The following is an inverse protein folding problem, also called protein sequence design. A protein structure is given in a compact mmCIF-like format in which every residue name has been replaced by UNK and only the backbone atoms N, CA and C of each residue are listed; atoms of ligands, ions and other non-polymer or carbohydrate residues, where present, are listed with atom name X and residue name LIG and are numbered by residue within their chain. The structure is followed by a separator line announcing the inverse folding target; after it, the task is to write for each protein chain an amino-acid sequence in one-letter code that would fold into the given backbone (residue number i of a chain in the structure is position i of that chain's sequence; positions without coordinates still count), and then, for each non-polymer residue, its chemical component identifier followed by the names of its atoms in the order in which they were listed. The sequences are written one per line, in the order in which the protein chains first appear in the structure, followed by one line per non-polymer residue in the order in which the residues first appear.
data_IF_653979036223
#
_entry.id   IF_653979036223
#
_cell.length_a   1.000
_cell.length_b   1.000
_cell.length_c   1.000
_cell.angle_alpha   90.00
_cell.angle_beta   90.00
_cell.angle_gamma   90.00
#
_symmetry.space_group_name_H-M   'P 1'
#
loop_
_entity.id
_entity.type
_entity.pdbx_description
1 polymer ?
#
# COMPACT_ATOMS: atom_id res chain seq x y z
N UNK A 1 -9.33 -17.53 -12.03
CA UNK A 1 -9.49 -15.85 -11.93
C UNK A 1 -7.81 -15.81 -11.47
N UNK A 2 -6.84 -14.79 -12.25
CA UNK A 2 -6.01 -13.90 -11.82
C UNK A 2 -6.03 -13.51 -10.49
N UNK A 3 -5.20 -14.03 -9.93
CA UNK A 3 -4.95 -13.36 -8.40
C UNK A 3 -4.02 -11.83 -8.86
N UNK A 4 -4.09 -11.01 -8.44
CA UNK A 4 -4.29 -9.54 -8.73
C UNK A 4 -2.27 -9.76 -8.55
N UNK A 5 -2.24 -10.57 -7.01
CA UNK A 5 -0.40 -11.01 -6.80
C UNK A 5 0.19 -11.14 -7.70
N UNK A 6 0.03 -11.82 -8.79
CA UNK A 6 0.58 -12.77 -9.68
C UNK A 6 1.13 -11.78 -10.80
N UNK A 7 0.39 -10.71 -10.64
CA UNK A 7 0.87 -9.65 -11.72
C UNK A 7 1.91 -8.70 -10.97
N UNK A 8 2.34 -8.76 -9.80
CA UNK A 8 2.75 -7.56 -9.24
C UNK A 8 4.35 -8.34 -9.30
N UNK A 9 4.92 -7.69 -9.85
CA UNK A 9 6.47 -8.27 -10.05
C UNK A 9 7.30 -7.88 -8.27
N UNK A 10 7.88 -9.07 -8.56
CA UNK A 10 9.20 -8.92 -7.61
C UNK A 10 10.49 -8.34 -7.61
N UNK A 11 10.89 -7.03 -7.04
CA UNK A 11 11.95 -6.41 -7.40
C UNK A 11 11.45 -4.57 -7.84
N UNK A 12 12.14 -4.25 -7.11
CA UNK A 12 11.50 -2.44 -7.20
C UNK A 12 12.15 -2.19 -8.77
N UNK A 13 13.10 -2.71 -9.61
CA UNK A 13 13.45 -2.32 -10.59
C UNK A 13 12.59 -3.14 -11.65
N UNK A 14 11.72 -3.69 -11.15
CA UNK A 14 10.63 -4.52 -12.33
C UNK A 14 9.25 -3.33 -11.86
N UNK A 15 9.09 -3.12 -10.79
CA UNK A 15 7.30 -2.24 -10.23
C UNK A 15 7.18 -1.78 -11.43
N UNK A 16 5.43 -2.21 -11.20
CA UNK A 16 4.46 -2.24 -12.34
C UNK A 16 3.35 -0.97 -12.12
N UNK A 17 3.23 -0.12 -12.75
CA UNK A 17 2.42 0.68 -12.39
C UNK A 17 0.92 0.39 -12.72
N UNK A 18 0.01 1.73 -11.91
CA UNK A 18 -1.45 0.94 -11.40
C UNK A 18 -1.83 1.03 -12.83
N UNK A 19 -1.60 2.02 -14.06
CA UNK A 19 -2.20 1.83 -15.13
C UNK A 19 -1.93 0.73 -15.66
N UNK A 20 -0.94 0.26 -15.66
CA UNK A 20 -0.62 -1.08 -16.71
C UNK A 20 -1.39 -2.06 -15.78
N UNK A 21 -1.66 -2.29 -14.54
CA UNK A 21 -2.68 -3.60 -13.58
C UNK A 21 -3.78 -2.73 -14.53
N UNK A 22 -4.49 -2.19 -14.67
CA UNK A 22 -5.60 -1.73 -15.10
C UNK A 22 -5.92 -1.85 -16.31
N UNK A 23 -4.74 -2.05 -17.54
CA UNK A 23 -5.12 -2.36 -18.39
C UNK A 23 -5.10 -4.19 -18.85
N UNK A 24 -3.94 -4.96 -18.11
CA UNK A 24 -4.16 -6.42 -17.68
C UNK A 24 -4.86 -7.00 -17.23
N UNK A 25 -5.73 -6.06 -16.76
CA UNK A 25 -7.07 -6.78 -15.69
C UNK A 25 -8.55 -6.36 -16.37
N UNK A 26 -8.70 -5.33 -17.22
CA UNK A 26 -9.86 -4.09 -17.34
C UNK A 26 -10.66 -3.74 -16.53
N UNK A 27 -9.89 -3.52 -15.12
CA UNK A 27 -10.34 -3.02 -14.46
C UNK A 27 -9.92 -1.39 -14.31
N UNK A 28 -11.01 -0.07 -13.53
CA UNK A 28 -10.55 0.55 -13.35
C UNK A 28 -9.69 0.83 -12.28
N UNK A 29 -9.39 2.11 -11.72
CA UNK A 29 -8.15 2.77 -11.00
C UNK A 29 -9.09 2.72 -9.72
N UNK A 30 -10.25 2.67 -9.75
CA UNK A 30 -10.70 2.69 -8.24
C UNK A 30 -10.93 1.45 -8.11
N UNK A 31 -10.89 0.92 -8.57
CA UNK A 31 -11.24 -0.90 -8.52
C UNK A 31 -9.92 -1.64 -8.23
N UNK A 32 -9.08 -1.03 -8.78
CA UNK A 32 -7.16 -1.39 -8.71
C UNK A 32 -7.29 -1.19 -7.32
N UNK A 33 -7.25 0.16 -7.16
CA UNK A 33 -6.60 0.69 -5.71
C UNK A 33 -7.24 -0.74 -4.49
N UNK A 34 -8.56 -0.72 -4.74
CA UNK A 34 -9.34 -1.51 -3.76
C UNK A 34 -8.68 -2.77 -3.50
N UNK A 35 -8.41 -3.51 -5.10
CA UNK A 35 -7.73 -4.62 -4.94
C UNK A 35 -6.47 -4.81 -4.08
N UNK A 36 -5.52 -4.06 -4.32
CA UNK A 36 -4.78 -3.89 -3.61
C UNK A 36 -4.55 -3.24 -1.98
N UNK A 37 -5.51 -2.77 -1.66
CA UNK A 37 -5.69 -2.51 -0.25
C UNK A 37 -6.56 -3.76 0.15
N UNK A 38 -7.36 -4.37 -0.23
CA UNK A 38 -7.74 -6.24 0.41
C UNK A 38 -6.41 -6.93 0.22
N UNK A 39 -5.78 -6.87 -1.02
CA UNK A 39 -4.38 -7.66 -0.93
C UNK A 39 -3.26 -7.39 0.67
N UNK A 40 -3.44 -6.28 0.92
CA UNK A 40 -2.29 -5.71 2.00
C UNK A 40 -3.39 -5.75 3.38
N UNK A 41 -4.57 -5.84 3.35
CA UNK A 41 -5.43 -6.17 4.39
C UNK A 41 -5.39 -7.86 4.82
N UNK A 42 -4.62 -8.45 3.77
CA UNK A 42 -4.70 -9.89 3.90
C UNK A 42 -3.69 -10.61 4.47
N UNK A 43 -2.13 -9.20 4.61
CA UNK A 43 -0.91 -9.48 4.55
C UNK A 43 -0.03 -9.42 3.89
N UNK A 44 -0.48 -9.18 2.29
CA UNK A 44 0.23 -9.27 1.15
C UNK A 44 1.41 -8.11 1.79
N UNK A 45 2.45 -8.51 1.06
CA UNK A 45 3.44 -7.25 0.91
C UNK A 45 3.52 -6.79 -0.33
N UNK A 46 3.03 -5.59 -0.60
CA UNK A 46 2.86 -4.94 -2.07
C UNK A 46 3.66 -3.18 -1.65
N UNK A 47 4.94 -2.82 -1.90
CA UNK A 47 5.51 -1.73 -2.15
C UNK A 47 5.36 -0.64 -3.39
N UNK A 48 5.00 0.35 -2.75
CA UNK A 48 5.45 1.87 -3.55
C UNK A 48 6.25 2.59 -2.91
N UNK A 49 7.43 2.67 -3.92
CA UNK A 49 8.19 3.72 -3.32
C UNK A 49 7.48 5.19 -3.30
N UNK A 50 6.79 5.67 -4.21
CA UNK A 50 6.54 6.93 -4.57
C UNK A 50 7.57 7.47 -5.93
N UNK A 51 7.93 6.39 -6.31
CA UNK A 51 9.34 6.99 -7.59
C UNK A 51 8.70 7.19 -8.68
N UNK A 52 7.39 7.09 -8.83
CA UNK A 52 6.57 7.01 -10.40
C UNK A 52 6.80 5.66 -10.67
N UNK A 53 7.62 4.32 -10.60
CA UNK A 53 7.63 2.93 -10.67
C UNK A 53 6.63 1.72 -10.71
N UNK A 54 5.73 2.43 -9.49
CA UNK A 54 4.94 1.52 -9.40
C UNK A 54 5.10 0.52 -8.07
N UNK A 55 4.37 -0.24 -7.93
CA UNK A 55 3.89 -1.60 -7.08
C UNK A 55 5.07 -2.31 -7.42
N UNK A 56 5.48 -2.86 -6.29
CA UNK A 56 6.52 -4.07 -6.57
C UNK A 56 6.44 -5.12 -5.14
N UNK A 57 6.38 -6.75 -5.44
CA UNK A 57 6.91 -7.32 -3.75
C UNK A 57 8.28 -7.18 -3.73
N UNK A 58 9.05 -6.84 -2.44
CA UNK A 58 10.72 -7.35 -2.55
C UNK A 58 11.11 -7.95 -2.47
N UNK A 59 11.99 -8.32 -3.34
CA UNK A 59 13.26 -9.06 -3.48
C UNK A 59 13.72 -9.38 -2.37
N UNK A 60 13.75 -10.39 -1.46
CA UNK A 60 14.69 -10.41 -0.19
C UNK A 60 15.51 -12.04 -0.32
N UNK A 61 16.69 -11.33 0.22
CA UNK A 61 16.94 -10.52 1.81
C UNK A 61 17.73 -9.24 0.80
N UNK A 62 17.84 -8.83 -0.37
CA UNK A 62 18.02 -7.94 -0.90
C UNK A 62 17.58 -6.54 -0.77
N UNK A 63 16.38 -6.50 -0.67
CA UNK A 63 15.72 -5.28 -0.57
C UNK A 63 14.62 -4.99 0.83
N UNK A 64 15.50 -6.04 1.75
CA UNK A 64 14.75 -5.39 3.28
C UNK A 64 14.78 -4.16 3.75
N UNK A 65 15.74 -3.17 3.01
CA UNK A 65 15.81 -1.93 4.04
C UNK A 65 14.59 -1.20 3.49
N UNK A 66 14.31 -1.53 2.07
CA UNK A 66 12.93 -1.22 1.19
C UNK A 66 11.88 -1.06 2.31
N UNK A 67 11.67 -2.39 2.63
CA UNK A 67 10.35 -3.14 3.48
C UNK A 67 10.49 -2.06 4.67
N UNK A 68 11.89 -1.73 5.77
CA UNK A 68 11.90 -1.40 6.43
C UNK A 68 11.82 0.04 6.43
N UNK A 69 11.88 0.89 5.48
CA UNK A 69 11.23 1.82 4.66
C UNK A 69 9.60 2.42 5.23
N UNK A 70 9.35 1.69 4.14
CA UNK A 70 7.87 1.37 4.21
C UNK A 70 7.16 0.98 5.39
N UNK A 71 8.09 0.33 6.51
CA UNK A 71 7.44 -0.05 7.71
C UNK A 71 7.62 1.35 8.66
N UNK A 72 8.63 1.82 8.42
CA UNK A 72 8.41 3.16 9.19
C UNK A 72 7.57 4.13 9.04
N UNK A 73 7.51 4.38 7.52
CA UNK A 73 5.87 5.31 7.16
C UNK A 73 4.59 4.99 7.39
N UNK A 74 4.69 3.65 7.22
CA UNK A 74 3.51 3.25 8.08
C UNK A 74 3.01 3.49 9.27
N UNK A 75 4.06 3.13 10.30
CA UNK A 75 3.83 3.29 11.64
C UNK A 75 3.78 5.08 11.88
N UNK A 76 4.54 6.18 10.63
CA UNK A 76 4.22 7.39 10.77
C UNK A 76 2.71 7.77 10.54
N UNK A 77 2.12 6.91 9.42
CA UNK A 77 1.04 7.27 8.98
C UNK A 77 -0.14 7.03 10.06
N UNK A 78 -0.20 5.77 10.88
CA UNK A 78 -0.70 4.92 12.32
C UNK A 78 -0.82 5.82 13.33
N UNK A 79 0.74 6.82 14.05
CA UNK A 79 0.87 7.76 14.93
C UNK A 79 -0.16 9.00 14.67
N UNK A 80 -0.06 9.27 13.13
CA UNK A 80 -1.26 10.99 13.53
C UNK A 80 -2.22 10.52 12.66
N UNK A 81 -2.78 9.70 12.46
CA UNK A 81 -4.48 8.88 12.73
C UNK A 81 -4.19 8.68 14.20
N UNK A 82 -3.75 8.09 15.30
CA UNK A 82 -3.99 7.96 16.57
C UNK A 82 -4.12 9.40 17.39
N UNK A 83 -3.28 10.51 16.88
CA UNK A 83 -3.05 11.74 17.31
C UNK A 83 -4.77 12.60 17.07
N UNK A 84 -5.35 12.12 15.92
CA UNK A 84 -6.56 12.48 14.93
C UNK A 84 -7.85 12.04 16.15
N UNK A 85 -7.70 10.85 16.09
CA UNK A 85 -8.57 9.62 17.15
C UNK A 85 -8.83 10.48 18.18
N UNK A 86 -7.67 10.87 19.01
CA UNK A 86 -7.46 11.19 19.91
C UNK A 86 -8.15 12.92 20.51
N UNK A 87 -7.96 13.62 19.35
CA UNK A 87 -8.32 15.02 19.73
C UNK A 87 -10.10 15.22 19.59
N UNK A 88 -10.30 14.00 18.38
CA UNK A 88 -11.69 14.26 18.08
C UNK A 88 -12.58 13.49 19.22
N UNK A 89 -12.01 12.50 19.89
CA UNK A 89 -12.51 12.09 21.00
C UNK A 89 -12.83 12.94 22.43
N UNK A 90 -11.71 13.74 22.29
CA UNK A 90 -11.59 15.24 23.47
C UNK A 90 -12.78 15.93 23.08
N UNK A 91 -12.83 16.72 21.64
CA UNK A 91 -13.70 17.47 21.28
C UNK A 91 -15.17 17.10 21.73
N UNK A 92 -15.31 15.30 21.28
CA UNK A 92 -16.89 14.96 21.65
C UNK A 92 -17.26 14.72 23.20
N UNK A 93 -16.17 14.80 23.81
CA UNK A 93 -16.75 15.01 25.48
C UNK A 93 -16.72 16.40 25.82
N UNK A 94 -16.38 17.18 25.06
CA UNK A 94 -16.43 18.72 25.38
C UNK A 94 -18.36 19.16 24.48
N UNK A 95 -18.26 18.70 23.99
CA UNK A 95 -19.78 18.56 23.33
C UNK A 95 -20.54 17.92 22.96
N UNK A 96 -21.33 16.86 24.19
CA UNK A 96 -22.09 15.92 24.18
C UNK A 96 -23.65 15.89 23.43
#
# INVERSE_FOLDING_TARGET
MTNILELIPVGHENAIRRSKLCELTGKDDRAMRNLIMEQRNAGAVILNMQDGRGYFRPKLPEEIDLVAEAADAARGRLYAAQVAVESLNQMLELYP
#
